data_IF_117923660637
#
_entry.id   IF_117923660637
#
_cell.length_a   1.000
_cell.length_b   1.000
_cell.length_c   1.000
_cell.angle_alpha   90.00
_cell.angle_beta   90.00
_cell.angle_gamma   90.00
#
_symmetry.space_group_name_H-M   'P 1'
#
loop_
_entity.id
_entity.type
_entity.pdbx_description
1 polymer ?
#
# COMPACT_ATOMS: atom_id res chain seq x y z
N UNK A 1 -2.75 -4.60 -8.86
CA UNK A 1 -2.95 -3.66 -8.48
C UNK A 1 -1.99 -3.87 -7.32
N UNK A 2 -1.05 -3.15 -6.83
CA UNK A 2 -0.04 -2.94 -5.80
C UNK A 2 -0.20 -3.12 -4.75
N UNK A 3 -0.87 -3.65 -3.59
CA UNK A 3 -1.52 -3.79 -2.60
C UNK A 3 0.27 -3.25 -1.60
N UNK A 4 1.52 -3.58 -2.48
CA UNK A 4 2.68 -2.98 -2.13
C UNK A 4 3.15 -1.55 -1.58
N UNK A 5 1.79 -0.64 -1.89
CA UNK A 5 1.96 0.85 -1.35
C UNK A 5 1.15 0.75 0.11
N UNK A 6 0.65 -0.64 0.07
CA UNK A 6 -0.05 0.06 1.69
C UNK A 6 1.03 0.60 3.03
N UNK A 7 2.16 0.15 2.57
CA UNK A 7 3.24 0.28 3.55
C UNK A 7 3.96 1.68 3.69
N UNK A 8 3.42 2.60 2.75
CA UNK A 8 4.20 3.76 2.33
C UNK A 8 3.85 4.69 3.94
N UNK A 9 2.51 4.36 4.92
CA UNK A 9 2.16 5.42 5.82
C UNK A 9 2.52 5.13 7.41
N UNK A 10 3.97 4.05 7.33
CA UNK A 10 4.17 4.08 8.87
C UNK A 10 5.22 5.43 9.34
N UNK A 11 5.37 6.66 8.17
CA UNK A 11 6.29 7.73 8.53
C UNK A 11 5.24 8.57 7.82
N UNK A 12 4.77 9.33 8.57
CA UNK A 12 3.99 10.45 8.32
C UNK A 12 5.27 11.53 9.06
N UNK A 13 6.10 12.03 8.03
CA UNK A 13 6.80 13.31 8.47
C UNK A 13 7.70 13.88 7.20
N UNK A 14 7.40 14.85 6.57
CA UNK A 14 8.43 15.39 5.45
C UNK A 14 9.79 15.26 5.91
N UNK A 15 10.39 14.60 5.07
CA UNK A 15 11.76 14.45 4.91
C UNK A 15 12.32 14.45 3.48
N UNK A 16 12.81 15.51 2.70
CA UNK A 16 13.51 15.35 1.71
C UNK A 16 14.91 14.76 1.78
N UNK A 17 15.15 13.73 1.52
CA UNK A 17 16.62 13.10 1.24
C UNK A 17 16.85 13.49 2.35
N UNK A 18 16.91 12.39 3.36
CA UNK A 18 17.75 11.88 4.22
C UNK A 18 18.74 10.60 4.09
N UNK A 19 19.19 10.99 3.90
CA UNK A 19 20.88 9.69 3.38
C UNK A 19 20.69 8.92 5.21
N UNK A 20 20.08 7.62 5.27
CA UNK A 20 20.09 6.83 6.54
C UNK A 20 21.63 6.75 6.46
N UNK A 21 22.27 6.07 7.75
CA UNK A 21 23.00 5.72 7.76
C UNK A 21 23.50 4.33 7.28
N UNK A 22 21.62 3.72 7.20
CA UNK A 22 21.46 2.11 7.55
C UNK A 22 22.15 1.42 6.06
N UNK A 23 22.69 0.35 5.87
CA UNK A 23 23.08 -0.05 4.49
C UNK A 23 21.59 -0.37 3.86
N UNK A 24 22.14 -0.35 2.41
CA UNK A 24 20.45 -0.63 1.63
C UNK A 24 20.65 -1.69 1.30
N UNK A 25 19.38 -2.65 1.21
CA UNK A 25 19.05 -3.47 1.08
C UNK A 25 20.00 -4.90 0.14
N UNK A 26 20.31 -5.81 1.01
CA UNK A 26 20.87 -6.81 -0.56
C UNK A 26 20.05 -7.36 -1.39
N UNK A 27 20.48 -7.85 -3.11
CA UNK A 27 19.51 -8.82 -3.42
C UNK A 27 18.30 -9.47 -3.36
N UNK A 28 18.96 -10.13 -2.32
CA UNK A 28 18.32 -11.32 -2.03
C UNK A 28 17.35 -10.55 -0.92
N UNK A 29 17.04 -9.72 0.22
CA UNK A 29 16.42 -9.30 0.26
C UNK A 29 15.34 -8.22 0.00
N UNK A 30 15.09 -7.46 -1.64
CA UNK A 30 14.75 -7.35 -2.25
C UNK A 30 13.63 -8.26 -3.16
N UNK A 31 14.43 -9.48 -3.33
CA UNK A 31 14.04 -11.07 -4.28
C UNK A 31 12.84 -11.39 -3.04
N UNK A 32 13.25 -11.63 -2.17
CA UNK A 32 12.20 -12.41 -0.87
C UNK A 32 10.86 -11.16 -0.51
N UNK A 33 10.62 -10.10 -1.20
CA UNK A 33 9.30 -9.28 -1.30
C UNK A 33 8.71 -9.20 -2.61
N UNK A 34 8.94 -10.10 -3.26
CA UNK A 34 8.50 -10.15 -4.68
C UNK A 34 6.87 -10.60 -4.78
N UNK A 35 6.76 -11.07 -3.82
CA UNK A 35 5.62 -11.64 -3.40
C UNK A 35 4.72 -10.87 -2.94
N UNK A 36 4.58 -9.78 -1.99
CA UNK A 36 4.13 -8.64 -1.82
C UNK A 36 4.27 -7.07 -2.24
N UNK A 37 5.41 -7.45 -2.96
CA UNK A 37 5.84 -5.91 -4.06
C UNK A 37 5.79 -6.01 -5.50
N UNK A 38 5.38 -7.10 -5.95
CA UNK A 38 5.80 -7.11 -7.15
C UNK A 38 6.53 -7.56 -7.96
N UNK A 39 7.64 -7.52 -7.69
CA UNK A 39 9.33 -7.43 -8.04
C UNK A 39 10.25 -7.10 -7.54
N UNK A 40 11.55 -7.20 -7.50
CA UNK A 40 12.81 -7.08 -6.85
C UNK A 40 12.80 -5.66 -6.69
N UNK A 41 12.93 -4.99 -8.09
CA UNK A 41 12.77 -3.62 -8.40
C UNK A 41 11.77 -2.49 -7.88
N UNK A 42 10.66 -2.92 -8.13
CA UNK A 42 9.28 -1.93 -6.97
C UNK A 42 10.07 -2.42 -5.37
N UNK A 43 10.32 -3.36 -4.48
CA UNK A 43 10.57 -3.61 -3.74
C UNK A 43 12.19 -2.44 -3.21
N UNK A 44 12.92 -2.39 -4.23
CA UNK A 44 14.15 -1.66 -4.22
C UNK A 44 13.64 -0.44 -4.18
N UNK A 45 13.24 0.38 -4.69
CA UNK A 45 12.22 1.42 -4.92
C UNK A 45 11.79 1.82 -3.56
N UNK A 46 10.66 0.64 -3.45
CA UNK A 46 10.11 1.42 -2.16
C UNK A 46 10.94 1.52 -0.61
N UNK A 47 11.81 1.01 -1.03
CA UNK A 47 13.03 1.31 0.64
C UNK A 47 13.52 2.70 0.31
N UNK A 48 14.42 3.04 -1.35
CA UNK A 48 14.71 4.45 -1.75
C UNK A 48 13.84 5.47 -1.48
N UNK A 49 13.01 5.15 -1.74
CA UNK A 49 11.76 6.27 -1.30
C UNK A 49 11.42 6.53 -0.03
N UNK A 50 10.89 5.87 0.49
CA UNK A 50 10.09 5.86 1.70
C UNK A 50 10.70 5.12 3.07
N UNK A 51 11.52 3.80 2.78
CA UNK A 51 12.37 2.81 3.78
C UNK A 51 13.50 3.57 4.07
N UNK A 52 14.44 4.40 3.34
CA UNK A 52 15.31 5.19 3.59
C UNK A 52 15.13 6.05 4.76
N UNK A 53 14.23 6.91 5.11
CA UNK A 53 13.31 7.71 5.75
C UNK A 53 12.68 7.17 6.91
N UNK A 54 12.77 6.34 6.96
CA UNK A 54 11.74 5.87 8.10
C UNK A 54 12.59 5.39 9.21
N UNK A 55 14.42 5.77 9.37
CA UNK A 55 14.92 5.53 10.24
C UNK A 55 15.07 4.04 11.21
N UNK A 56 14.61 2.93 9.99
CA UNK A 56 14.86 1.48 10.55
C UNK A 56 15.83 1.41 9.68
N UNK A 57 16.36 -0.09 9.52
CA UNK A 57 17.54 -1.02 9.02
C UNK A 57 16.81 -1.40 7.71
N UNK A 58 17.25 -1.40 6.64
CA UNK A 58 16.50 -2.24 5.47
C UNK A 58 15.85 -3.71 5.89
N UNK A 59 16.68 -4.47 6.90
CA UNK A 59 15.97 -5.46 7.30
C UNK A 59 14.85 -5.26 7.63
N UNK A 60 14.58 -4.43 9.01
CA UNK A 60 13.17 -4.26 9.46
C UNK A 60 12.31 -3.30 8.91
N UNK A 61 12.86 -2.85 8.29
CA UNK A 61 11.74 -2.00 6.87
C UNK A 61 10.70 -3.01 6.45
N UNK A 62 11.98 -3.76 5.79
CA UNK A 62 11.27 -5.34 5.16
C UNK A 62 10.29 -6.05 5.77
N UNK A 63 10.58 -6.15 6.83
CA UNK A 63 10.25 -7.57 8.05
C UNK A 63 8.52 -6.66 8.17
N UNK A 64 9.04 -5.20 8.97
CA UNK A 64 7.34 -4.58 9.39
C UNK A 64 6.86 -4.87 8.09
N UNK A 65 7.44 -4.11 6.79
CA UNK A 65 6.41 -4.43 5.30
C UNK A 65 5.63 -5.57 5.40
N UNK A 66 6.78 -6.78 5.66
CA UNK A 66 5.79 -7.79 5.68
C UNK A 66 4.45 -8.04 6.29
N UNK A 67 4.61 -7.99 8.19
CA UNK A 67 3.87 -7.57 8.94
C UNK A 67 2.48 -6.77 8.78
N UNK A 68 2.92 -5.77 7.92
CA UNK A 68 1.51 -5.30 7.93
C UNK A 68 1.08 -5.47 6.50
N UNK A 69 1.76 -5.57 5.68
CA UNK A 69 0.82 -6.59 4.27
C UNK A 69 0.19 -7.64 4.83
N UNK A 70 0.61 -8.71 5.66
CA UNK A 70 -0.15 -9.64 6.68
C UNK A 70 -1.36 -9.29 6.92
N UNK A 71 -1.58 -8.13 8.22
CA UNK A 71 -2.55 -7.18 8.57
C UNK A 71 -3.82 -7.07 7.74
N UNK A 72 -3.65 -7.05 6.52
CA UNK A 72 -4.48 -6.83 5.38
C UNK A 72 -4.89 -7.83 4.53
N UNK A 73 -5.85 -8.32 4.59
CA UNK A 73 -6.77 -9.27 4.05
C UNK A 73 -7.46 -8.92 2.63
N UNK A 74 -6.79 -9.26 1.59
CA UNK A 74 -6.89 -9.21 0.22
C UNK A 74 -8.91 -9.20 -0.32
N UNK A 75 -9.29 -8.46 -0.98
CA UNK A 75 -11.03 -9.29 -1.01
C UNK A 75 -10.97 -9.91 -2.56
N UNK A 76 -10.95 -11.05 -1.77
CA UNK A 76 -11.01 -12.33 -3.21
C UNK A 76 -12.38 -11.89 -4.47
N UNK A 77 -12.90 -10.77 -4.48
CA UNK A 77 -13.77 -10.15 -5.61
C UNK A 77 -12.61 -9.29 -6.05
N UNK A 78 -11.53 -9.23 -6.27
CA UNK A 78 -11.03 -8.19 -6.71
C UNK A 78 -10.20 -9.07 -7.87
N UNK A 79 -9.60 -10.55 -6.91
CA UNK A 79 -8.32 -11.37 -7.67
C UNK A 79 -9.22 -12.26 -8.87
N UNK A 80 -10.56 -12.05 -8.59
CA UNK A 80 -11.51 -12.99 -9.93
C UNK A 80 -11.53 -12.36 -11.25
N UNK A 81 -11.32 -10.89 -10.88
CA UNK A 81 -11.20 -9.98 -12.51
C UNK A 81 -10.16 -10.76 -13.56
N UNK A 82 -11.31 -11.04 -14.88
CA UNK A 82 -10.22 -11.45 -16.44
C UNK A 82 -10.29 -10.72 -17.10
N UNK A 83 -10.93 -9.52 -17.02
CA UNK A 83 -11.18 -8.46 -17.77
C UNK A 83 -10.99 -6.99 -16.83
N UNK A 84 -10.85 -6.06 -17.97
CA UNK A 84 -11.09 -4.42 -17.67
C UNK A 84 -12.26 -4.50 -17.01
N UNK A 85 -12.94 -3.53 -16.10
CA UNK A 85 -14.02 -3.18 -15.37
C UNK A 85 -14.27 -2.01 -15.43
N UNK A 86 -15.40 -1.53 -15.29
CA UNK A 86 -16.05 0.08 -14.56
C UNK A 86 -16.58 -0.03 -13.25
N UNK A 87 -15.87 -0.09 -12.33
CA UNK A 87 -16.64 0.38 -10.93
C UNK A 87 -16.64 1.34 -9.85
N UNK A 88 -17.33 2.44 -9.52
CA UNK A 88 -17.22 3.03 -8.61
C UNK A 88 -15.98 2.71 -7.36
N UNK A 89 -15.14 4.02 -7.26
CA UNK A 89 -14.49 3.79 -6.10
C UNK A 89 -14.82 3.25 -4.71
N UNK A 90 -15.68 3.80 -4.32
CA UNK A 90 -16.62 3.07 -3.37
C UNK A 90 -16.60 1.78 -3.38
N UNK A 91 -17.02 0.84 -4.06
CA UNK A 91 -17.22 -0.23 -4.49
C UNK A 91 -15.73 -0.90 -3.95
N UNK A 92 -14.67 -0.33 -4.08
CA UNK A 92 -13.58 -0.92 -3.95
C UNK A 92 -13.03 -1.04 -2.68
N UNK A 93 -13.29 0.45 -1.51
CA UNK A 93 -13.20 0.67 -0.48
C UNK A 93 -14.36 -0.26 0.12
N UNK A 94 -15.53 -0.61 0.03
CA UNK A 94 -16.64 -1.68 0.55
C UNK A 94 -15.83 -2.74 0.68
N UNK A 95 -15.32 -3.16 -0.67
CA UNK A 95 -14.58 -4.74 -0.64
C UNK A 95 -13.51 -4.86 0.72
N UNK A 96 -12.59 -3.70 0.38
CA UNK A 96 -11.78 -3.49 1.67
C UNK A 96 -12.39 -4.14 3.08
N UNK A 97 -13.47 -2.93 3.42
CA UNK A 97 -14.36 -3.23 4.87
C UNK A 97 -14.64 -4.09 4.74
N UNK A 98 -15.36 -4.68 3.96
CA UNK A 98 -15.92 -6.26 3.93
C UNK A 98 -14.71 -7.13 4.48
N UNK A 99 -14.18 -7.25 3.77
CA UNK A 99 -12.43 -8.48 4.08
C UNK A 99 -11.92 -7.96 5.25
N UNK A 100 -11.90 -6.67 6.12
CA UNK A 100 -11.36 -6.68 7.05
C UNK A 100 -12.20 -6.01 7.69
N UNK A 101 -13.10 -6.29 8.93
CA UNK A 101 -13.65 -5.85 9.57
C UNK A 101 -13.28 -4.47 10.80
N UNK A 102 -11.98 -4.96 10.83
CA UNK A 102 -11.16 -3.52 11.74
C UNK A 102 -10.56 -2.39 11.11
N UNK A 103 -11.21 -2.33 9.69
CA UNK A 103 -10.58 -1.42 9.58
C UNK A 103 -12.22 -0.12 8.74
N UNK A 104 -11.78 0.61 9.52
CA UNK A 104 -13.27 1.64 9.28
C UNK A 104 -13.54 2.79 7.64
N UNK A 105 -13.63 3.22 7.32
CA UNK A 105 -13.44 3.74 6.05
C UNK A 105 -12.59 5.30 6.27
N UNK A 106 -12.77 5.77 7.30
CA UNK A 106 -11.80 6.90 7.22
C UNK A 106 -10.31 5.84 7.64
N UNK A 107 -10.19 4.71 7.51
CA UNK A 107 -8.74 4.24 7.92
C UNK A 107 -8.20 3.87 6.65
N UNK A 108 -8.67 3.79 5.63
CA UNK A 108 -8.52 3.48 3.73
C UNK A 108 -8.54 4.62 2.81
N UNK A 109 -7.82 4.84 2.10
CA UNK A 109 -8.25 5.38 1.14
C UNK A 109 -7.74 4.93 -0.69
N UNK A 110 -8.84 5.07 -1.50
CA UNK A 110 -8.68 4.45 -2.86
C UNK A 110 -8.76 5.70 -3.46
N UNK A 111 -7.27 5.44 -4.48
CA UNK A 111 -6.83 6.78 -5.08
C UNK A 111 -7.14 6.55 -6.97
N UNK A 112 -7.02 7.18 -7.64
CA UNK A 112 -7.35 7.22 -9.21
C UNK A 112 -6.38 8.15 -9.69
N UNK A 113 -5.76 7.61 -10.71
CA UNK A 113 -5.01 8.41 -11.67
C UNK A 113 -5.05 7.74 -13.41
N UNK A 114 -5.65 8.93 -14.23
CA UNK A 114 -5.82 9.13 -15.47
C UNK A 114 -7.40 7.99 -15.71
N UNK A 115 -8.25 8.30 -15.11
CA UNK A 115 -9.67 7.37 -15.10
C UNK A 115 -9.41 6.29 -14.67
N UNK A 116 -8.27 5.76 -13.70
CA UNK A 116 -8.01 3.82 -13.56
C UNK A 116 -7.27 4.29 -11.75
N UNK A 117 -8.31 3.21 -11.31
CA UNK A 117 -8.20 2.97 -9.80
C UNK A 117 -6.91 2.36 -9.54
N UNK A 118 -6.08 3.22 -9.14
CA UNK A 118 -4.70 2.92 -8.72
C UNK A 118 -3.99 2.20 -7.75
N UNK A 119 -4.60 2.47 -6.16
CA UNK A 119 -4.47 2.11 -5.23
C UNK A 119 -5.51 1.91 -3.79
N UNK A 120 -5.65 1.31 -3.32
CA UNK A 120 -5.79 1.14 -1.97
C UNK A 120 -4.61 1.66 -0.96
N UNK A 121 -4.62 2.41 -0.15
CA UNK A 121 -3.72 2.97 0.84
C UNK A 121 -4.53 2.74 2.09
N UNK A 122 -4.01 1.57 2.83
CA UNK A 122 -4.02 1.42 4.31
C UNK A 122 -3.57 2.08 5.65
N UNK A 123 -4.11 3.34 6.16
CA UNK A 123 -3.36 4.09 7.41
C UNK A 123 -3.32 3.17 8.65
N UNK A 124 -1.28 2.93 9.27
CA UNK A 124 -1.75 2.07 10.36
C UNK A 124 -0.99 3.24 11.19
N UNK A 125 -1.07 3.02 12.68
CA UNK A 125 -0.08 3.68 13.22
C UNK A 125 1.27 2.84 13.29
N UNK A 126 2.28 2.90 14.18
CA UNK A 126 3.88 2.46 14.15
C UNK A 126 3.55 1.10 15.01
N UNK A 127 2.74 0.60 15.28
CA UNK A 127 2.09 -0.33 15.69
C UNK A 127 1.59 -1.22 15.21
N UNK A 128 1.33 -0.66 13.80
CA UNK A 128 0.06 -1.69 13.15
C UNK A 128 -0.95 -1.65 13.22
N UNK A 129 -1.86 -0.65 14.00
CA UNK A 129 -2.76 -0.83 14.38
C UNK A 129 -3.60 0.29 13.34
N UNK A 130 -4.50 -0.34 12.21
CA UNK A 130 -5.89 0.89 11.81
C UNK A 130 -6.16 1.88 12.09
N UNK A 131 -5.57 2.87 11.94
CA UNK A 131 -5.71 4.35 12.43
C UNK A 131 -6.72 5.68 10.97
N UNK A 132 -7.33 6.07 11.78
CA UNK A 132 -7.72 7.59 10.47
C UNK A 132 -6.77 7.90 9.75
N UNK A 133 -6.70 7.74 8.68
CA UNK A 133 -5.90 8.30 7.25
C UNK A 133 -5.86 10.48 8.04
N UNK A 134 -4.51 10.57 8.08
CA UNK A 134 -4.26 12.14 8.16
C UNK A 134 -4.59 12.63 6.67
N UNK A 135 -5.04 14.01 6.87
CA UNK A 135 -5.33 14.88 5.58
C UNK A 135 -4.53 15.13 4.52
N UNK A 136 -3.61 15.00 4.83
CA UNK A 136 -2.48 14.68 3.55
C UNK A 136 -2.38 13.71 3.02
N UNK A 137 -2.67 12.41 3.38
CA UNK A 137 -2.91 11.13 3.01
C UNK A 137 -4.29 10.76 1.98
N UNK A 138 -5.53 11.63 2.26
CA UNK A 138 -6.83 11.37 2.36
C UNK A 138 -6.95 11.79 0.75
N UNK A 139 -7.09 11.33 -0.59
CA UNK A 139 -7.02 11.42 -1.80
C UNK A 139 -7.94 10.44 -2.16
N UNK A 140 -9.28 10.86 -1.81
CA UNK A 140 -10.10 9.36 -2.28
C UNK A 140 -10.87 9.91 -3.48
N UNK A 141 -10.90 9.45 -4.36
CA UNK A 141 -11.21 8.53 -5.87
C UNK A 141 -12.71 9.29 -5.89
N UNK A 142 -13.29 10.06 -5.83
CA UNK A 142 -14.69 10.04 -6.31
C UNK A 142 -15.42 9.94 -7.51
N UNK A 143 -14.85 9.01 -8.31
CA UNK A 143 -15.36 8.41 -9.50
C UNK A 143 -16.23 7.52 -9.67
N UNK A 144 -17.09 7.59 -10.12
CA UNK A 144 -18.24 6.53 -10.12
C UNK A 144 -18.55 5.39 -10.85
N UNK A 145 -17.26 5.82 -11.91
CA UNK A 145 -17.22 5.09 -13.02
C UNK A 145 -16.02 4.86 -13.39
N UNK A 146 -14.73 4.88 -12.64
CA UNK A 146 -13.54 4.20 -12.73
C UNK A 146 -12.65 2.92 -13.19
N UNK A 147 -11.73 3.11 -14.14
CA UNK A 147 -10.97 1.83 -14.21
C UNK A 147 -10.31 0.87 -13.37
N UNK A 148 -10.98 -0.52 -13.62
CA UNK A 148 -10.06 -1.42 -12.51
C UNK A 148 -9.92 -2.44 -13.66
N UNK A 149 -8.58 -2.67 -13.53
CA UNK A 149 -7.79 -3.56 -14.44
C UNK A 149 -7.37 -5.03 -13.65
N UNK A 150 -7.55 -6.06 -14.06
CA UNK A 150 -7.38 -7.39 -13.71
C UNK A 150 -6.37 -7.24 -12.60
N UNK A 151 -6.22 -7.57 -11.45
CA UNK A 151 -5.26 -8.16 -10.35
C UNK A 151 -5.27 -9.21 -10.56
N UNK A 152 -3.87 -9.56 -11.06
CA UNK A 152 -2.60 -10.86 -10.82
C UNK A 152 -2.23 -11.25 -9.76
#
# INVERSE_FOLDING_TARGET
MDIARALAAVSSGLARLLYTSERPPSRKMTRDMVDIMGSSGLAWHQWKKHGSCSGLSAAEYFAKSREAYSTITQPKVLNRLDKLVRVPASVIEDAFVQSNPYLERDMITITCKQGYIQEARVCLSKSLQPVPCGRDVIKDCRMTNALFPPSR
#
